data_IF_081534980598
#
_entry.id   IF_081534980598
#
_cell.length_a   1.000
_cell.length_b   1.000
_cell.length_c   1.000
_cell.angle_alpha   90.00
_cell.angle_beta   90.00
_cell.angle_gamma   90.00
#
_symmetry.space_group_name_H-M   'P 1'
#
loop_
_entity.id
_entity.type
_entity.pdbx_description
1 polymer ?
#
# COMPACT_ATOMS: atom_id res chain seq x y z
N UNK A 1 -7.81 17.22 29.39
CA UNK A 1 -7.68 17.15 27.44
C UNK A 1 -8.93 17.15 27.29
N UNK A 2 -10.07 17.58 26.79
CA UNK A 2 -11.27 17.80 25.70
C UNK A 2 -10.90 16.69 24.25
N UNK A 3 -11.13 15.49 24.74
CA UNK A 3 -11.15 14.80 23.17
C UNK A 3 -12.29 15.48 22.48
N UNK A 4 -12.08 16.05 21.19
CA UNK A 4 -13.49 16.18 20.57
C UNK A 4 -13.48 14.81 20.15
N UNK A 5 -14.85 14.83 19.97
CA UNK A 5 -15.41 13.35 19.70
C UNK A 5 -15.57 13.47 17.94
N UNK A 6 -14.90 13.02 17.35
CA UNK A 6 -14.60 13.12 15.48
C UNK A 6 -16.05 12.14 15.40
N UNK A 7 -17.10 12.09 14.70
CA UNK A 7 -17.76 11.13 13.38
C UNK A 7 -17.79 11.62 12.18
N UNK A 8 -17.99 10.17 11.64
CA UNK A 8 -17.66 10.73 10.15
C UNK A 8 -19.11 9.75 9.62
N UNK A 9 -19.52 10.30 8.88
CA UNK A 9 -20.74 9.52 8.10
C UNK A 9 -20.47 8.13 7.23
N UNK A 10 -20.73 7.03 7.53
CA UNK A 10 -20.62 6.18 6.94
C UNK A 10 -20.80 5.89 5.25
N UNK A 11 -21.82 6.24 4.95
CA UNK A 11 -22.09 5.72 3.70
C UNK A 11 -21.42 7.02 2.22
N UNK A 12 -20.63 8.02 3.35
CA UNK A 12 -19.46 8.77 2.16
C UNK A 12 -18.20 8.63 2.79
N UNK A 13 -17.73 7.78 3.74
CA UNK A 13 -16.49 7.81 4.25
C UNK A 13 -16.13 6.21 3.86
N UNK A 14 -14.91 6.17 3.65
CA UNK A 14 -14.17 4.81 2.84
C UNK A 14 -12.54 4.87 3.81
N UNK A 15 -11.90 3.33 3.76
CA UNK A 15 -10.46 3.26 4.07
C UNK A 15 -9.93 3.21 2.69
N UNK A 16 -8.83 3.55 2.68
CA UNK A 16 -8.06 3.29 1.31
C UNK A 16 -6.97 2.97 1.98
N UNK A 17 -6.48 1.63 1.62
CA UNK A 17 -5.04 0.81 2.06
C UNK A 17 -4.14 0.85 0.67
N UNK A 18 -3.12 1.89 1.13
CA UNK A 18 -1.98 1.62 -0.19
C UNK A 18 -0.80 0.92 0.04
N UNK A 19 -0.48 0.76 -1.37
CA UNK A 19 0.87 -0.17 -1.32
C UNK A 19 1.08 -1.12 -0.03
N UNK A 20 0.23 -2.08 0.07
CA UNK A 20 0.58 -2.96 1.47
C UNK A 20 1.10 -4.34 0.70
N UNK A 21 2.35 -3.49 0.68
CA UNK A 21 3.24 -4.80 -0.73
C UNK A 21 4.46 -5.46 0.57
N UNK A 22 4.73 -6.86 0.56
CA UNK A 22 6.17 -7.00 1.01
C UNK A 22 7.12 -6.43 0.93
N UNK A 23 7.07 -5.83 -0.01
CA UNK A 23 8.81 -5.40 -0.42
C UNK A 23 8.78 -4.06 0.43
N UNK A 24 7.96 -3.51 0.41
CA UNK A 24 7.26 -2.38 1.55
C UNK A 24 7.53 -2.54 3.13
N UNK A 25 6.81 -3.21 3.56
CA UNK A 25 6.42 -3.61 5.23
C UNK A 25 6.27 -4.84 5.75
N UNK A 26 7.58 -5.88 5.08
CA UNK A 26 8.18 -8.00 5.70
C UNK A 26 9.78 -7.37 5.14
N UNK A 27 10.09 -8.27 6.59
CA UNK A 27 11.43 -8.43 6.68
C UNK A 27 11.95 -9.21 5.19
N UNK A 28 12.96 -9.15 4.63
CA UNK A 28 13.23 -9.60 3.26
C UNK A 28 12.77 -8.23 2.16
N UNK A 29 12.06 -7.70 2.32
CA UNK A 29 11.46 -6.77 1.13
C UNK A 29 12.56 -5.55 0.92
N UNK A 30 12.60 -5.37 -0.94
CA UNK A 30 13.67 -4.63 -1.77
C UNK A 30 13.38 -3.19 -0.70
N UNK A 31 12.56 -2.62 -0.17
CA UNK A 31 12.76 -1.60 0.41
C UNK A 31 12.69 -1.49 1.78
N UNK A 32 12.20 -2.59 2.16
CA UNK A 32 11.82 -2.65 4.36
C UNK A 32 13.25 -1.72 5.04
N UNK A 33 14.22 -2.71 4.44
CA UNK A 33 15.41 -1.96 5.32
C UNK A 33 15.49 0.00 5.60
N UNK A 34 15.14 0.16 4.47
CA UNK A 34 14.89 1.65 4.07
C UNK A 34 13.85 2.06 5.19
N UNK A 35 12.91 1.46 5.14
CA UNK A 35 11.50 2.25 6.17
C UNK A 35 11.49 1.38 7.96
N UNK A 36 12.72 0.66 7.90
CA UNK A 36 12.03 -0.23 8.55
C UNK A 36 12.33 0.62 10.31
N UNK A 37 13.65 0.78 10.48
CA UNK A 37 13.16 2.07 11.59
C UNK A 37 12.07 3.13 11.99
N UNK A 38 11.41 3.68 11.10
CA UNK A 38 10.29 4.57 11.29
C UNK A 38 8.82 3.29 10.72
N UNK A 39 9.29 2.27 10.80
CA UNK A 39 7.91 1.30 10.74
C UNK A 39 7.85 0.88 12.33
N UNK A 40 8.46 0.42 12.48
CA UNK A 40 8.62 -0.31 13.53
C UNK A 40 8.76 0.92 14.63
N UNK A 41 9.45 2.23 14.58
CA UNK A 41 9.10 3.34 15.86
C UNK A 41 7.80 3.32 16.11
N UNK A 42 6.61 3.52 14.32
CA UNK A 42 5.55 4.06 14.50
C UNK A 42 4.81 3.13 14.43
N UNK A 43 4.91 1.53 15.01
CA UNK A 43 4.30 0.66 14.99
C UNK A 43 3.24 0.44 13.98
N UNK A 44 4.31 1.05 12.35
CA UNK A 44 2.59 0.92 11.41
C UNK A 44 1.89 -0.21 11.04
N UNK A 45 2.75 -1.56 10.91
CA UNK A 45 1.78 -2.86 10.52
C UNK A 45 0.95 -2.95 11.51
N UNK A 46 1.47 -3.23 12.99
CA UNK A 46 0.21 -3.13 14.00
C UNK A 46 -0.96 -1.92 13.90
N UNK A 47 -0.74 -1.02 13.46
CA UNK A 47 -1.81 0.16 13.29
C UNK A 47 -2.57 -0.03 12.26
N UNK A 48 -1.77 -0.20 11.30
CA UNK A 48 -2.38 -0.64 10.02
C UNK A 48 -3.49 -1.27 10.15
N UNK A 49 -3.32 -2.66 10.80
CA UNK A 49 -3.82 -3.64 11.01
C UNK A 49 -5.27 -3.62 11.70
N UNK A 50 -4.75 -2.74 12.44
CA UNK A 50 -6.08 -2.38 13.59
C UNK A 50 -7.07 -1.23 12.88
N UNK A 51 -6.42 -0.06 12.02
CA UNK A 51 -7.63 0.46 11.67
C UNK A 51 -8.18 -0.33 10.49
N UNK A 52 -7.77 -1.30 9.19
CA UNK A 52 -8.18 -1.97 8.88
C UNK A 52 -9.65 -2.66 9.21
N UNK A 53 -9.09 -3.47 10.28
CA UNK A 53 -10.44 -4.14 11.00
C UNK A 53 -10.78 -3.49 11.74
N UNK A 54 -11.23 -2.22 12.06
CA UNK A 54 -12.04 -1.78 12.75
C UNK A 54 -12.81 -0.79 11.74
N UNK A 55 -12.57 -0.87 10.37
CA UNK A 55 -13.01 0.13 9.24
C UNK A 55 -14.01 -1.05 8.77
N UNK A 56 -13.57 -2.34 8.92
CA UNK A 56 -14.31 -3.78 8.76
C UNK A 56 -15.50 -3.77 9.15
N UNK A 57 -15.45 -3.47 10.63
CA UNK A 57 -16.17 -3.91 11.87
C UNK A 57 -17.43 -2.49 12.00
N UNK A 58 -17.27 -1.37 11.38
CA UNK A 58 -18.00 -0.10 11.42
C UNK A 58 -18.63 -0.54 10.07
N UNK A 59 -18.59 -1.44 9.36
CA UNK A 59 -19.21 -1.34 7.63
C UNK A 59 -18.87 -0.28 6.98
N UNK A 60 -17.42 -0.11 6.73
CA UNK A 60 -16.71 1.26 6.02
C UNK A 60 -16.80 0.30 4.77
N UNK A 61 -16.73 0.81 3.88
CA UNK A 61 -16.15 0.05 2.52
C UNK A 61 -14.54 0.45 2.17
N UNK A 62 -13.65 -0.62 2.18
CA UNK A 62 -12.57 -0.45 1.83
C UNK A 62 -12.10 -0.69 0.39
N UNK A 63 -10.99 0.20 -0.04
CA UNK A 63 -10.32 -0.14 -1.21
C UNK A 63 -8.92 -0.01 -1.15
N UNK A 64 -8.46 -0.16 -2.04
CA UNK A 64 -7.09 -1.10 -2.36
C UNK A 64 -6.31 0.36 -3.46
N UNK A 65 -5.42 0.87 -3.03
CA UNK A 65 -4.55 1.58 -4.00
C UNK A 65 -3.68 0.74 -4.49
N UNK A 66 -2.47 0.11 -5.30
CA UNK A 66 -1.91 -0.42 -5.18
C UNK A 66 -0.74 0.12 -6.17
N UNK A 67 0.15 -0.24 -6.22
CA UNK A 67 1.64 0.23 -6.92
C UNK A 67 1.54 -0.51 -8.04
N UNK A 68 2.12 0.45 -9.16
CA UNK A 68 2.63 -0.93 -10.29
C UNK A 68 3.31 -1.50 -10.33
N UNK A 69 3.19 -2.76 -10.50
CA UNK A 69 4.10 -4.23 -10.08
C UNK A 69 4.85 -4.40 -11.22
N UNK A 70 6.00 -3.94 -11.00
CA UNK A 70 7.22 -4.03 -12.21
C UNK A 70 6.97 -5.45 -13.11
N UNK A 71 6.93 -5.23 -14.35
CA UNK A 71 6.62 -6.57 -15.29
C UNK A 71 8.32 -6.12 -16.45
N UNK A 72 8.56 -7.17 -16.90
CA UNK A 72 9.61 -7.03 -18.01
C UNK A 72 9.07 -6.09 -19.16
N UNK A 73 10.21 -5.30 -19.53
CA UNK A 73 9.58 -4.23 -20.73
C UNK A 73 8.88 -2.38 -19.86
N UNK A 74 8.65 -2.55 -19.04
CA UNK A 74 8.42 -1.35 -18.19
C UNK A 74 9.26 -0.13 -18.22
N UNK A 75 8.80 1.05 -18.24
CA UNK A 75 9.62 2.07 -18.59
C UNK A 75 10.73 2.03 -19.51
N UNK A 76 11.21 0.81 -20.47
CA UNK A 76 11.99 0.57 -21.39
C UNK A 76 11.82 1.86 -22.47
N UNK A 77 10.65 2.08 -22.94
CA UNK A 77 10.50 3.18 -24.21
C UNK A 77 9.61 4.25 -23.53
N UNK A 78 10.00 5.03 -22.51
CA UNK A 78 9.25 6.20 -22.15
C UNK A 78 10.37 6.76 -22.11
N UNK A 79 9.94 8.17 -22.76
CA UNK A 79 11.26 9.33 -23.06
C UNK A 79 11.55 10.05 -21.73
N UNK A 80 10.53 10.15 -21.03
CA UNK A 80 11.21 10.75 -19.01
C UNK A 80 10.72 10.09 -18.31
N UNK A 81 11.86 9.70 -17.59
CA UNK A 81 11.66 9.09 -16.47
C UNK A 81 11.93 9.98 -14.79
N UNK A 82 10.60 9.79 -14.06
CA UNK A 82 10.79 10.02 -12.82
C UNK A 82 12.65 9.86 -12.08
N UNK A 83 13.01 10.35 -11.25
CA UNK A 83 13.97 10.21 -10.44
C UNK A 83 14.03 8.61 -9.71
N UNK A 84 12.65 8.63 -9.34
CA UNK A 84 11.98 7.51 -8.32
C UNK A 84 11.24 6.52 -8.99
N UNK A 85 10.80 6.67 -9.97
CA UNK A 85 10.28 5.72 -11.07
C UNK A 85 11.75 4.78 -11.42
N UNK A 86 12.90 5.65 -11.80
CA UNK A 86 13.78 5.05 -12.07
C UNK A 86 14.67 4.03 -11.19
N UNK A 87 14.45 4.72 -10.36
CA UNK A 87 15.24 3.77 -8.91
C UNK A 87 14.25 2.43 -8.43
N UNK A 88 13.35 2.26 -8.31
CA UNK A 88 12.00 1.82 -8.19
C UNK A 88 12.45 0.45 -9.59
N UNK A 89 12.29 1.13 -10.84
CA UNK A 89 12.88 -0.48 -11.79
C UNK A 89 13.71 -0.44 -11.96
N UNK A 90 14.90 -0.18 -11.33
CA UNK A 90 16.61 -0.58 -11.34
C UNK A 90 16.14 -1.61 -10.20
N UNK A 91 15.65 -1.49 -9.30
CA UNK A 91 15.51 -2.46 -8.11
C UNK A 91 14.46 -3.29 -8.36
N UNK A 92 13.48 -2.96 -9.24
CA UNK A 92 12.27 -4.14 -9.80
C UNK A 92 11.36 -4.30 -8.32
N UNK A 93 11.24 -3.12 -7.90
CA UNK A 93 10.14 -3.15 -7.04
C UNK A 93 9.02 -3.05 -7.32
N UNK A 94 8.10 -4.36 -6.52
CA UNK A 94 7.14 -4.95 -6.31
C UNK A 94 6.52 -5.81 -7.77
N UNK A 95 7.59 -6.54 -8.18
CA UNK A 95 7.89 -7.64 -9.12
C UNK A 95 6.92 -8.71 -9.02
N UNK A 96 6.06 -8.42 -10.40
CA UNK A 96 5.13 -9.21 -10.52
C UNK A 96 5.46 -10.71 -10.59
N UNK A 97 4.84 -11.33 -9.80
CA UNK A 97 5.20 -12.80 -9.94
C UNK A 97 6.13 -13.29 -8.92
N UNK A 98 6.69 -11.91 -7.90
CA UNK A 98 8.04 -12.23 -6.39
C UNK A 98 6.67 -11.65 -5.06
N UNK A 99 7.06 -12.80 -4.68
CA UNK A 99 6.70 -12.27 -2.72
C UNK A 99 6.94 -11.23 -2.67
N UNK A 100 7.78 -10.41 -2.76
CA UNK A 100 7.83 -8.75 -2.90
C UNK A 100 6.85 -8.16 -3.57
N UNK A 101 6.53 -8.29 -4.87
CA UNK A 101 4.73 -7.60 -5.09
C UNK A 101 3.98 -8.19 -4.73
N UNK A 102 3.90 -9.43 -4.15
CA UNK A 102 2.15 -9.61 -3.29
C UNK A 102 1.86 -8.66 -1.93
N UNK A 103 0.74 -9.11 -2.02
CA UNK A 103 -0.16 -7.85 -0.57
C UNK A 103 0.69 -8.90 0.52
N UNK A 104 1.06 -8.08 1.30
CA UNK A 104 1.21 -8.91 2.68
C UNK A 104 0.23 -9.59 3.26
N UNK A 105 -0.05 -10.65 3.45
CA UNK A 105 -1.10 -11.60 3.87
C UNK A 105 -1.88 -10.89 4.79
N UNK A 106 -1.40 -10.31 6.29
CA UNK A 106 -2.98 -9.92 6.72
C UNK A 106 -3.59 -8.90 6.64
N UNK A 107 -3.45 -8.07 5.19
CA UNK A 107 -3.88 -7.17 4.90
C UNK A 107 -4.43 -7.65 2.98
N UNK A 108 -4.43 -9.17 2.73
CA UNK A 108 -5.16 -8.91 1.91
C UNK A 108 -6.60 -9.00 1.63
N UNK A 109 -6.90 -8.19 0.29
CA UNK A 109 -8.56 -7.78 0.21
C UNK A 109 -9.64 -9.59 0.25
N UNK A 110 -10.90 -8.87 1.26
CA UNK A 110 -11.84 -9.48 1.99
C UNK A 110 -12.76 -9.51 0.23
N UNK A 111 -13.86 -10.68 0.31
CA UNK A 111 -14.74 -10.64 -0.82
C UNK A 111 -15.31 -8.83 -0.47
N UNK A 112 -16.05 -8.04 -1.66
CA UNK A 112 -16.78 -7.06 -1.47
C UNK A 112 -15.38 -5.60 -1.17
N UNK A 113 -14.67 -6.21 -1.07
CA UNK A 113 -13.53 -4.87 -0.96
C UNK A 113 -12.95 -4.63 -2.19
N UNK A 114 -12.51 -3.25 -2.49
CA UNK A 114 -12.75 -3.11 -4.18
C UNK A 114 -11.32 -2.70 -4.12
N UNK A 115 -10.42 -3.30 -5.76
CA UNK A 115 -9.24 -3.49 -5.45
C UNK A 115 -8.65 -2.33 -6.92
N UNK A 116 -8.41 -0.73 -6.83
CA UNK A 116 -8.10 0.04 -8.01
C UNK A 116 -7.75 -0.53 -9.15
N UNK A 117 -7.44 -0.17 -10.24
CA UNK A 117 -6.03 -0.08 -11.23
C UNK A 117 -4.81 0.09 -10.67
N UNK A 118 -3.60 -0.38 -11.01
CA UNK A 118 -2.44 -0.27 -10.25
C UNK A 118 -1.98 1.16 -10.87
N UNK A 119 -1.05 1.72 -9.63
CA UNK A 119 -0.54 3.29 -10.55
C UNK A 119 0.87 3.43 -10.32
N UNK A 120 1.14 4.21 -11.20
CA UNK A 120 2.71 4.34 -11.83
C UNK A 120 3.33 5.42 -11.39
N UNK A 121 2.33 6.12 -10.36
CA UNK A 121 3.34 8.02 -9.66
C UNK A 121 3.11 7.73 -8.40
N UNK A 122 3.07 8.33 -7.63
CA UNK A 122 3.32 8.89 -6.10
C UNK A 122 2.03 8.83 -5.29
N UNK A 123 0.78 8.98 -6.22
CA UNK A 123 -0.05 8.84 -5.71
C UNK A 123 -1.18 7.94 -6.53
N UNK A 124 -2.51 7.32 -6.38
CA UNK A 124 -3.55 6.65 -6.42
C UNK A 124 -4.67 6.64 -6.30
N UNK A 125 -4.59 8.16 -5.62
CA UNK A 125 -6.22 9.01 -4.85
C UNK A 125 -5.76 10.43 -5.32
#
# INVERSE_FOLDING_TARGET
MTTKKLSYDRDITALLVIDPYNDFISEGGKIWDRLKAVAEANQCVPNMSQVLNAARQAGLRVFYALHHRYRPGDYENWKYIAPIQKAAWKRKSFEYGTWGGEIRTEFAPKAGEIVATEHWCSSGF
#
